data_IF_173158703720
#
_entry.id   IF_173158703720
#
_cell.length_a   1.000
_cell.length_b   1.000
_cell.length_c   1.000
_cell.angle_alpha   90.00
_cell.angle_beta   90.00
_cell.angle_gamma   90.00
#
_symmetry.space_group_name_H-M   'P 1'
#
loop_
_entity.id
_entity.type
_entity.pdbx_description
1 polymer ?
#
# COMPACT_ATOMS: atom_id res chain seq x y z
N UNK A 1 -27.66 5.30 21.32
CA UNK A 1 -26.17 5.41 21.20
C UNK A 1 -25.77 4.41 19.81
N UNK A 2 -26.12 4.61 18.85
CA UNK A 2 -25.51 3.33 17.92
C UNK A 2 -24.12 3.22 17.83
N UNK A 3 -23.44 2.30 17.66
CA UNK A 3 -22.12 2.12 17.34
C UNK A 3 -22.16 1.14 16.13
N UNK A 4 -21.69 1.94 14.91
CA UNK A 4 -21.68 1.66 13.36
C UNK A 4 -20.38 0.40 13.13
N UNK A 5 -20.85 -0.71 13.24
CA UNK A 5 -20.01 -1.95 12.61
C UNK A 5 -18.87 -2.15 13.03
N UNK A 6 -18.70 -2.84 13.70
CA UNK A 6 -16.88 -3.42 13.84
C UNK A 6 -17.00 -4.28 12.93
N UNK A 7 -16.30 -3.63 11.46
CA UNK A 7 -15.87 -4.07 10.65
C UNK A 7 -14.67 -4.96 10.42
N UNK A 8 -14.80 -6.75 10.89
CA UNK A 8 -13.84 -7.68 10.98
C UNK A 8 -12.42 -7.32 9.87
N UNK A 9 -11.32 -6.95 10.92
CA UNK A 9 -10.01 -7.63 10.23
C UNK A 9 -9.41 -8.90 10.54
N UNK A 10 -9.24 -9.42 9.81
CA UNK A 10 -8.94 -11.11 9.44
C UNK A 10 -7.58 -10.63 9.98
N UNK A 11 -6.62 -10.12 9.14
CA UNK A 11 -5.25 -10.31 8.77
C UNK A 11 -4.61 -8.87 9.09
N UNK A 12 -3.34 -8.43 9.92
CA UNK A 12 -2.34 -7.22 9.58
C UNK A 12 -1.13 -7.67 8.37
N UNK A 13 -0.62 -7.20 7.67
CA UNK A 13 0.45 -7.30 7.02
C UNK A 13 1.32 -6.58 7.86
N UNK A 14 2.52 -7.23 8.58
CA UNK A 14 3.10 -6.14 9.19
C UNK A 14 4.24 -5.68 8.10
N UNK A 15 5.20 -4.18 8.54
CA UNK A 15 5.97 -3.96 7.70
C UNK A 15 6.93 -4.52 7.87
N UNK A 16 7.97 -4.64 7.08
CA UNK A 16 9.73 -5.45 7.50
C UNK A 16 10.41 -3.84 6.86
N UNK A 17 11.59 -3.83 7.28
CA UNK A 17 12.61 -3.02 7.05
C UNK A 17 12.27 -1.66 7.07
N UNK A 18 11.23 -1.07 7.92
CA UNK A 18 10.84 0.84 7.91
C UNK A 18 11.54 1.28 8.31
N UNK A 19 12.57 2.40 7.94
CA UNK A 19 13.68 3.05 8.52
C UNK A 19 12.35 4.46 8.87
N UNK A 20 13.23 4.63 10.04
CA UNK A 20 12.51 5.86 11.03
C UNK A 20 12.13 6.95 10.20
N UNK A 21 12.65 7.88 8.91
CA UNK A 21 12.85 8.84 8.22
C UNK A 21 11.60 9.17 7.99
N UNK A 22 11.06 7.89 6.92
CA UNK A 22 10.19 7.89 5.84
C UNK A 22 8.66 7.59 6.48
N UNK A 23 8.45 7.09 7.23
CA UNK A 23 6.91 6.36 8.07
C UNK A 23 6.94 5.23 6.77
N UNK A 24 7.78 4.81 6.21
CA UNK A 24 6.95 3.92 4.73
C UNK A 24 7.51 2.23 4.71
N UNK A 25 7.26 1.19 4.83
CA UNK A 25 8.09 0.06 5.06
C UNK A 25 8.48 -0.44 3.60
N UNK A 26 9.55 -0.83 3.16
CA UNK A 26 10.34 -1.20 2.49
C UNK A 26 9.41 -2.54 1.65
N UNK A 27 9.50 -3.39 2.92
CA UNK A 27 8.40 -4.06 1.99
C UNK A 27 7.83 -5.12 3.25
N UNK A 28 6.60 -5.81 2.84
CA UNK A 28 5.63 -6.57 4.01
C UNK A 28 5.64 -7.43 4.04
N UNK A 29 5.72 -8.57 4.93
CA UNK A 29 5.54 -9.84 5.41
C UNK A 29 4.83 -10.43 4.25
N UNK A 30 5.00 -11.41 3.21
CA UNK A 30 4.29 -12.21 2.64
C UNK A 30 3.78 -13.40 3.37
N UNK A 31 4.01 -13.81 4.45
CA UNK A 31 3.59 -14.84 5.07
C UNK A 31 1.95 -15.46 4.75
N UNK A 32 1.65 -16.20 4.72
CA UNK A 32 0.33 -16.44 4.04
C UNK A 32 -0.42 -17.24 5.48
N UNK A 33 -1.69 -16.36 6.37
CA UNK A 33 -2.39 -16.56 7.26
C UNK A 33 -3.87 -17.86 6.93
N UNK A 34 -2.83 -18.94 6.73
CA UNK A 34 -3.84 -20.00 6.19
C UNK A 34 -4.63 -20.57 7.47
N UNK A 35 -4.60 -20.01 9.01
CA UNK A 35 -5.70 -20.69 9.61
C UNK A 35 -6.61 -19.50 9.56
N UNK A 36 -6.79 -18.23 8.89
CA UNK A 36 -7.81 -16.89 8.81
C UNK A 36 -7.87 -17.07 7.55
N UNK A 37 -7.18 -16.68 6.30
CA UNK A 37 -7.78 -16.81 4.68
C UNK A 37 -7.67 -17.71 3.83
N UNK A 38 -7.33 -19.40 4.61
CA UNK A 38 -7.62 -20.74 3.96
C UNK A 38 -8.55 -20.84 3.16
N UNK A 39 -9.45 -20.60 3.95
CA UNK A 39 -10.67 -20.60 3.03
C UNK A 39 -11.98 -19.77 2.17
N UNK A 40 -10.86 -18.68 2.36
CA UNK A 40 -11.31 -17.26 1.83
C UNK A 40 -10.86 -16.95 0.24
N UNK A 41 -9.27 -16.74 0.39
CA UNK A 41 -8.51 -16.92 -1.12
C UNK A 41 -7.40 -17.74 -1.00
N UNK A 42 -6.95 -18.32 -2.15
CA UNK A 42 -5.78 -19.12 -2.68
C UNK A 42 -4.35 -18.33 -2.03
N UNK A 43 -3.59 -19.38 -1.69
CA UNK A 43 -2.24 -18.83 -1.08
C UNK A 43 -1.61 -17.68 -2.33
N UNK A 44 -1.42 -18.93 -3.02
CA UNK A 44 -0.70 -18.11 -4.58
C UNK A 44 -1.33 -16.80 -5.03
N UNK A 45 -2.38 -16.31 -4.79
CA UNK A 45 -3.19 -15.05 -5.13
C UNK A 45 -2.90 -14.67 -4.36
N UNK A 46 -2.61 -14.49 -2.95
CA UNK A 46 -2.38 -13.76 -1.25
C UNK A 46 -0.91 -13.45 -1.57
N UNK A 47 -0.16 -14.10 -2.37
CA UNK A 47 1.41 -14.18 -1.85
C UNK A 47 1.36 -13.11 -3.51
N UNK A 48 0.98 -13.53 -4.55
CA UNK A 48 1.55 -12.85 -5.74
C UNK A 48 1.17 -10.98 -5.53
N UNK A 49 -0.16 -10.85 -4.38
CA UNK A 49 -0.43 -9.58 -4.56
C UNK A 49 0.59 -8.59 -3.89
N UNK A 50 0.46 -9.21 -2.76
CA UNK A 50 1.76 -8.69 -1.61
C UNK A 50 2.81 -9.13 -1.89
N UNK A 51 3.46 -9.56 -2.90
CA UNK A 51 4.83 -9.56 -3.74
C UNK A 51 4.69 -8.21 -4.75
N UNK A 52 3.60 -8.00 -5.61
CA UNK A 52 3.61 -7.16 -6.21
C UNK A 52 3.81 -6.23 -5.98
N UNK A 53 3.14 -5.56 -4.32
CA UNK A 53 3.05 -4.46 -3.67
C UNK A 53 4.58 -4.28 -2.98
N UNK A 54 5.72 -5.31 -2.66
CA UNK A 54 6.79 -5.40 -2.60
C UNK A 54 7.82 -4.99 -3.49
N UNK A 55 7.67 -5.32 -4.70
CA UNK A 55 8.08 -4.75 -6.12
C UNK A 55 8.11 -3.93 -5.90
N UNK A 56 7.21 -2.82 -6.25
CA UNK A 56 6.75 -1.68 -6.48
C UNK A 56 7.66 -0.39 -5.13
N UNK A 57 7.14 -1.02 -4.32
CA UNK A 57 7.70 -0.56 -3.09
C UNK A 57 9.35 -0.12 -2.96
N UNK A 58 9.82 -1.62 -3.50
CA UNK A 58 11.32 -1.93 -3.08
C UNK A 58 11.94 -0.94 -4.85
N UNK A 59 11.35 -0.93 -6.06
CA UNK A 59 11.72 0.10 -6.77
C UNK A 59 11.64 1.47 -6.65
N UNK A 60 10.72 1.81 -5.82
CA UNK A 60 10.47 3.07 -5.32
C UNK A 60 11.77 3.56 -4.26
N UNK A 61 12.81 2.23 -3.20
CA UNK A 61 13.40 2.37 -2.38
C UNK A 61 14.81 3.29 -3.10
N UNK A 62 15.26 4.29 -2.70
CA UNK A 62 16.52 4.77 -3.62
C UNK A 62 17.45 3.88 -3.12
N UNK A 63 18.70 3.33 -4.14
CA UNK A 63 20.00 2.16 -3.80
C UNK A 63 20.56 2.93 -2.20
N UNK A 64 20.63 1.68 -1.36
CA UNK A 64 21.24 2.69 -0.65
C UNK A 64 23.15 3.52 -0.58
N UNK A 65 23.70 2.59 -1.81
CA UNK A 65 25.26 3.21 -1.74
C UNK A 65 24.93 4.42 -2.34
N UNK A 66 24.06 5.00 -3.34
CA UNK A 66 24.02 6.08 -3.49
C UNK A 66 23.67 7.38 -2.76
N UNK A 67 22.36 7.03 -2.00
CA UNK A 67 22.06 7.50 -1.42
C UNK A 67 23.11 7.80 -0.03
N UNK A 68 23.69 6.85 0.74
CA UNK A 68 24.75 6.78 1.82
C UNK A 68 25.90 8.01 1.50
N UNK A 69 26.35 7.66 0.07
CA UNK A 69 27.92 8.14 -0.35
C UNK A 69 27.85 9.82 -0.79
N UNK A 70 26.63 10.25 -1.66
CA UNK A 70 25.81 11.06 -2.17
C UNK A 70 25.24 12.48 -0.78
N UNK A 71 24.89 12.14 -0.11
CA UNK A 71 23.56 12.23 1.05
C UNK A 71 24.53 12.83 2.10
N UNK A 72 25.43 11.98 2.26
CA UNK A 72 26.12 12.60 4.02
C UNK A 72 27.02 13.78 3.09
N UNK A 73 27.88 13.65 1.84
CA UNK A 73 28.83 14.67 1.31
C UNK A 73 28.29 16.14 1.07
N UNK A 74 27.54 15.85 0.03
CA UNK A 74 26.26 16.90 -0.22
C UNK A 74 25.21 17.58 0.58
N UNK A 75 24.99 16.87 1.62
CA UNK A 75 24.29 17.07 2.89
C UNK A 75 24.20 17.77 3.55
N UNK A 76 25.82 18.00 4.29
CA UNK A 76 26.88 18.88 4.78
C UNK A 76 26.72 20.19 3.78
N UNK A 77 26.69 20.39 2.62
CA UNK A 77 27.22 21.24 1.78
C UNK A 77 25.79 21.74 1.14
N UNK A 78 24.55 21.68 1.64
CA UNK A 78 23.24 22.05 1.06
C UNK A 78 22.16 21.99 2.41
N UNK A 79 23.16 21.34 3.34
CA UNK A 79 21.97 21.88 5.24
C UNK A 79 20.81 20.80 4.83
N UNK A 80 20.79 19.72 3.91
CA UNK A 80 20.12 18.58 4.11
C UNK A 80 18.69 18.94 2.94
N UNK A 81 18.95 19.44 2.08
CA UNK A 81 18.20 19.68 0.89
C UNK A 81 18.29 18.74 -0.25
N UNK A 82 19.28 17.89 0.02
CA UNK A 82 19.77 16.49 -0.80
C UNK A 82 18.85 15.63 -0.09
N UNK A 83 18.34 15.27 1.12
CA UNK A 83 17.52 14.70 1.60
C UNK A 83 15.92 14.70 1.34
N UNK A 84 15.63 15.98 0.51
CA UNK A 84 13.98 16.23 0.50
C UNK A 84 13.90 15.51 -1.24
N UNK A 85 14.53 14.85 -1.86
CA UNK A 85 14.89 14.30 -3.21
C UNK A 85 14.51 13.02 -2.91
N UNK A 86 14.79 12.10 -2.03
CA UNK A 86 14.51 10.71 -1.74
C UNK A 86 13.21 10.25 -1.09
N UNK A 87 12.90 11.70 -0.25
CA UNK A 87 11.73 11.69 0.38
C UNK A 87 10.28 11.68 -0.18
N UNK A 88 10.29 12.41 -1.67
CA UNK A 88 9.93 13.33 -2.54
C UNK A 88 9.53 11.67 -3.40
N UNK A 89 10.73 10.99 -3.94
CA UNK A 89 10.25 9.53 -4.60
C UNK A 89 9.52 8.40 -3.88
N UNK A 90 9.94 8.59 -2.41
CA UNK A 90 9.51 7.58 -1.66
C UNK A 90 7.72 7.92 -1.44
N UNK A 91 7.74 9.36 -1.04
CA UNK A 91 6.34 9.62 -1.55
C UNK A 91 5.29 9.34 -3.19
N UNK A 92 6.12 9.63 -3.97
CA UNK A 92 5.68 8.57 -5.20
C UNK A 92 5.22 7.46 -5.34
N UNK A 93 6.21 6.87 -4.77
CA UNK A 93 5.80 5.62 -4.38
C UNK A 93 4.98 4.72 -3.72
N UNK A 94 4.47 5.20 -2.89
CA UNK A 94 3.19 5.53 -1.85
C UNK A 94 2.14 5.78 -2.29
N UNK A 95 1.93 6.67 -3.22
CA UNK A 95 0.91 6.66 -4.37
C UNK A 95 1.14 5.49 -5.20
N UNK A 96 1.86 5.50 -5.74
CA UNK A 96 1.91 3.93 -7.13
C UNK A 96 0.92 3.20 -6.51
N UNK A 97 1.74 2.54 -5.20
CA UNK A 97 1.35 1.74 -4.28
C UNK A 97 0.26 1.34 -3.83
N UNK A 98 -0.52 2.26 -3.28
CA UNK A 98 -2.15 2.74 -3.09
C UNK A 98 -2.78 2.61 -4.17
N UNK A 99 -2.85 3.11 -5.10
CA UNK A 99 -3.16 2.71 -6.77
C UNK A 99 -3.20 1.58 -6.56
N UNK A 100 -2.25 0.94 -6.97
CA UNK A 100 -2.16 -1.05 -7.26
C UNK A 100 -3.12 -1.66 -5.99
N UNK A 101 -2.90 -1.00 -5.25
CA UNK A 101 -3.99 -1.34 -3.87
C UNK A 101 -5.41 -1.60 -3.97
N UNK A 102 -5.79 -0.32 -4.68
CA UNK A 102 -6.88 0.25 -5.14
C UNK A 102 -7.45 -0.84 -6.25
N UNK A 103 -6.47 -1.29 -7.51
CA UNK A 103 -6.55 -2.12 -8.64
C UNK A 103 -6.96 -3.88 -7.33
N UNK A 104 -5.74 -4.17 -7.01
CA UNK A 104 -6.15 -5.48 -6.61
C UNK A 104 -6.96 -5.80 -5.61
N UNK A 105 -7.63 -4.09 -5.42
CA UNK A 105 -9.18 -4.49 -4.34
C UNK A 105 -9.99 -5.15 -5.27
N UNK A 106 -9.90 -4.90 -6.38
CA UNK A 106 -11.37 -5.03 -7.13
C UNK A 106 -11.00 -6.28 -7.82
N UNK A 107 -9.55 -6.50 -8.43
CA UNK A 107 -9.48 -7.93 -9.26
C UNK A 107 -9.07 -9.27 -8.71
N UNK A 108 -9.23 -9.10 -7.04
CA UNK A 108 -8.78 -10.33 -6.45
C UNK A 108 -9.03 -10.20 -5.19
N UNK A 109 -9.15 -9.14 -4.60
CA UNK A 109 -9.77 -9.42 -3.36
C UNK A 109 -11.69 -9.18 -3.08
N UNK A 110 -12.00 -8.15 -4.15
CA UNK A 110 -13.40 -7.87 -4.16
C UNK A 110 -13.71 -9.11 -4.75
N UNK A 111 -13.81 -10.41 -5.47
CA UNK A 111 -14.23 -11.67 -5.55
C UNK A 111 -14.59 -12.39 -4.69
N UNK A 112 -13.99 -12.16 -3.36
CA UNK A 112 -13.50 -13.15 -2.07
C UNK A 112 -14.16 -12.44 -1.11
N UNK A 113 -14.73 -11.25 -1.32
CA UNK A 113 -15.45 -10.52 -0.43
C UNK A 113 -14.42 -9.48 0.38
N UNK A 114 -13.39 -9.54 0.38
CA UNK A 114 -11.92 -8.89 1.03
C UNK A 114 -11.86 -7.69 0.36
N UNK A 115 -11.21 -7.01 1.20
CA UNK A 115 -10.50 -5.56 1.09
C UNK A 115 -9.13 -5.56 1.86
N UNK A 116 -8.25 -4.93 0.84
CA UNK A 116 -6.89 -4.73 1.49
C UNK A 116 -6.97 -3.32 1.57
N UNK A 117 -6.66 -2.27 3.20
CA UNK A 117 -6.48 -0.74 3.32
C UNK A 117 -5.36 -0.82 3.94
N UNK A 118 -4.45 0.42 3.00
CA UNK A 118 -2.92 0.86 3.83
C UNK A 118 -3.62 1.82 5.12
N UNK A 119 -3.50 1.44 6.13
CA UNK A 119 -3.17 2.48 7.23
C UNK A 119 -1.84 2.58 7.84
N UNK A 120 -1.59 3.96 8.14
CA UNK A 120 -0.46 4.43 8.84
C UNK A 120 -0.44 4.22 10.43
N UNK A 121 -0.05 3.68 10.97
CA UNK A 121 -0.27 3.74 12.46
C UNK A 121 0.70 4.54 13.37
N UNK A 122 0.14 5.30 13.81
CA UNK A 122 1.05 6.58 14.81
C UNK A 122 2.04 7.90 13.97
N UNK A 123 2.99 7.80 14.59
CA UNK A 123 4.30 8.91 13.68
C UNK A 123 4.96 8.22 12.85
N UNK A 124 4.91 6.64 12.90
CA UNK A 124 6.23 6.33 12.27
C UNK A 124 5.94 4.84 11.33
N UNK A 125 5.02 4.47 11.75
CA UNK A 125 4.66 2.49 11.33
C UNK A 125 3.99 2.83 10.29
N UNK A 126 3.87 2.18 8.98
CA UNK A 126 2.72 1.77 7.69
C UNK A 126 2.57 0.42 8.31
N UNK A 127 1.62 -0.28 8.25
CA UNK A 127 0.71 -1.19 7.98
C UNK A 127 -0.18 -1.45 7.15
N UNK A 128 -0.51 -2.77 6.36
CA UNK A 128 -1.84 -2.98 5.98
C UNK A 128 -2.57 -3.66 6.51
N UNK A 129 -3.74 -3.79 6.37
CA UNK A 129 -4.95 -4.39 7.42
C UNK A 129 -5.53 -5.11 6.05
N UNK A 130 -6.36 -6.17 6.27
CA UNK A 130 -6.84 -6.94 5.84
C UNK A 130 -8.61 -7.03 6.26
N UNK A 131 -8.96 -6.45 5.78
CA UNK A 131 -10.58 -6.56 6.36
C UNK A 131 -11.83 -7.33 5.55
N UNK A 132 -12.29 -7.45 5.91
CA UNK A 132 -13.61 -8.18 5.12
C UNK A 132 -14.79 -7.20 5.36
N UNK A 133 -15.14 -6.95 4.12
CA UNK A 133 -16.25 -6.05 3.70
C UNK A 133 -17.63 -6.26 3.90
N UNK A 134 -18.45 -5.85 4.33
CA UNK A 134 -20.26 -6.23 4.44
C UNK A 134 -20.41 -5.26 2.59
N UNK A 135 -21.57 -6.04 2.47
CA UNK A 135 -22.18 -5.35 0.68
C UNK A 135 -22.30 -4.17 0.88
N UNK A 136 -22.41 -3.02 1.51
CA UNK A 136 -22.54 -1.64 1.55
C UNK A 136 -20.91 -1.15 0.89
N UNK A 137 -20.02 -1.65 2.21
CA UNK A 137 -18.74 -0.83 1.29
C UNK A 137 -17.96 -1.85 -0.27
N UNK A 138 -18.89 -2.66 -1.22
CA UNK A 138 -18.75 -3.17 -2.37
C UNK A 138 -18.97 -1.88 -3.07
N UNK A 139 -20.38 -1.60 -2.69
CA UNK A 139 -21.25 -0.67 -3.26
C UNK A 139 -20.26 0.65 -3.66
N UNK A 140 -20.01 1.06 -2.48
CA UNK A 140 -19.07 2.55 -2.34
C UNK A 140 -17.68 2.32 -3.24
N UNK A 141 -17.37 1.15 -3.67
CA UNK A 141 -16.09 0.66 -4.45
C UNK A 141 -16.28 1.08 -5.51
N UNK A 142 -17.31 0.18 -6.00
CA UNK A 142 -17.94 -0.11 -7.36
C UNK A 142 -18.00 1.65 -7.98
N UNK A 143 -19.11 2.21 -7.00
CA UNK A 143 -19.14 3.61 -7.85
C UNK A 143 -17.89 4.66 -7.39
N UNK A 144 -16.72 4.15 -6.77
CA UNK A 144 -14.81 4.84 -6.54
C UNK A 144 -14.72 4.31 -8.33
N UNK A 145 -15.42 2.79 -8.59
CA UNK A 145 -14.82 2.35 -9.95
C UNK A 145 -15.39 3.31 -11.69
N UNK A 146 -16.53 3.47 -11.31
CA UNK A 146 -17.62 4.33 -11.99
C UNK A 146 -17.08 5.69 -12.27
N UNK A 147 -16.32 6.42 -11.05
CA UNK A 147 -16.10 7.98 -11.26
C UNK A 147 -14.32 7.79 -11.98
N UNK A 148 -13.99 6.42 -11.42
CA UNK A 148 -12.60 6.56 -11.86
C UNK A 148 -12.07 6.34 -13.33
N UNK A 149 -13.05 5.32 -13.73
CA UNK A 149 -13.10 5.01 -15.52
C UNK A 149 -13.77 6.28 -16.45
N UNK A 150 -14.55 6.72 -15.49
CA UNK A 150 -15.09 8.07 -16.48
C UNK A 150 -14.45 9.34 -16.45
N UNK A 151 -13.96 8.97 -15.37
CA UNK A 151 -12.29 10.34 -15.27
C UNK A 151 -11.05 9.65 -16.26
N UNK A 152 -10.60 8.85 -16.64
CA UNK A 152 -9.74 8.16 -17.21
C UNK A 152 -10.57 8.47 -18.58
N UNK A 153 -11.57 7.64 -19.12
CA UNK A 153 -12.43 8.42 -20.56
C UNK A 153 -12.36 9.83 -21.11
N UNK A 154 -12.24 10.24 -20.45
CA UNK A 154 -12.70 11.92 -20.43
C UNK A 154 -10.73 12.54 -20.81
N UNK A 155 -10.08 12.04 -20.23
CA UNK A 155 -8.61 12.08 -20.74
C UNK A 155 -8.05 11.39 -21.96
N UNK A 156 -9.06 10.95 -22.41
CA UNK A 156 -8.19 10.17 -23.89
C UNK A 156 -8.82 10.53 -25.15
N UNK A 157 -10.13 11.82 -25.01
CA UNK A 157 -11.47 12.49 -26.14
C UNK A 157 -10.33 14.08 -26.13
N UNK A 158 -9.49 14.31 -25.61
CA UNK A 158 -8.90 15.69 -25.97
C UNK A 158 -7.46 15.41 -26.57
#
# INVERSE_FOLDING_TARGET
MNTPNEEMIIHIVRPKNCPFFTGIAREYDNTYPEDKLGNLMPKEEYKRAINRINDILHDSWPCCFIYYFFGFILGYLTFGLTCLIPWQWIKIGKNKMLKCIDIMNLDNFLPHGLFIEYQQSGCHRSCFYIRIKSDKDIESLERRQEALESASKKRTDE
#
